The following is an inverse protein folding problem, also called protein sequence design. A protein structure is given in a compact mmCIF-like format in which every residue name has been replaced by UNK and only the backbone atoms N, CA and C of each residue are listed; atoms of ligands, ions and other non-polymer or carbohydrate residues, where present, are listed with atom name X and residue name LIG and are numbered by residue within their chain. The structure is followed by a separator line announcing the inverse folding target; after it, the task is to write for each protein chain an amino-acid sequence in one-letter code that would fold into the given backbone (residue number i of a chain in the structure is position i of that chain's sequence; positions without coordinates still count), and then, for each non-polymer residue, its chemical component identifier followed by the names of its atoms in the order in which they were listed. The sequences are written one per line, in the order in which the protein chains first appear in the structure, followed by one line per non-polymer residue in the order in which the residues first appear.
data_IF_483767131243
#
_entry.id   IF_483767131243
#
_cell.length_a   1.000
_cell.length_b   1.000
_cell.length_c   1.000
_cell.angle_alpha   90.00
_cell.angle_beta   90.00
_cell.angle_gamma   90.00
#
_symmetry.space_group_name_H-M   'P 1'
#
loop_
_entity.id
_entity.type
_entity.pdbx_description
1 polymer ?
#
# COMPACT_ATOMS: atom_id res chain seq x y z
N UNK A 1 10.06 -21.41 6.87
CA UNK A 1 9.00 -20.94 7.61
C UNK A 1 9.45 -20.21 8.50
N UNK A 2 10.52 -20.16 9.46
CA UNK A 2 11.90 -18.92 9.96
C UNK A 2 12.09 -18.35 9.04
N UNK A 3 11.96 -18.21 7.88
CA UNK A 3 12.56 -17.12 7.03
C UNK A 3 11.67 -16.12 6.26
N UNK A 4 10.34 -16.92 6.36
CA UNK A 4 9.08 -16.10 5.69
C UNK A 4 8.69 -14.90 7.02
N UNK A 5 8.96 -15.78 8.06
CA UNK A 5 8.58 -14.71 9.44
C UNK A 5 9.41 -13.31 9.09
N UNK A 6 10.65 -13.99 9.12
CA UNK A 6 11.54 -12.57 8.94
C UNK A 6 11.27 -11.77 7.87
N UNK A 7 11.21 -11.78 6.60
CA UNK A 7 10.97 -11.26 5.51
C UNK A 7 9.70 -10.44 5.71
N UNK A 8 8.86 -11.09 6.40
CA UNK A 8 7.35 -9.98 6.66
C UNK A 8 7.49 -8.85 7.31
N UNK A 9 8.57 -8.87 8.46
CA UNK A 9 8.82 -8.25 9.61
C UNK A 9 9.28 -7.11 9.05
N UNK A 10 10.71 -7.54 8.16
CA UNK A 10 11.68 -6.55 7.77
C UNK A 10 10.88 -5.70 6.67
N UNK A 11 10.16 -6.17 6.26
CA UNK A 11 8.63 -5.44 4.68
C UNK A 11 8.27 -4.41 5.63
N UNK A 12 7.48 -4.76 6.66
CA UNK A 12 6.66 -4.07 7.67
C UNK A 12 7.29 -2.83 7.98
N UNK A 13 8.71 -3.66 8.99
CA UNK A 13 9.73 -1.83 9.32
C UNK A 13 10.17 -1.44 8.32
N UNK A 14 10.53 -1.88 7.15
CA UNK A 14 10.45 -0.45 6.03
C UNK A 14 9.33 0.40 5.67
N UNK A 15 8.58 -0.55 5.68
CA UNK A 15 6.97 0.26 5.11
C UNK A 15 6.80 1.45 6.19
N UNK A 16 7.16 1.03 7.61
CA UNK A 16 6.55 2.37 8.98
C UNK A 16 7.62 3.23 8.94
N UNK A 17 9.22 2.85 8.37
CA UNK A 17 10.44 4.03 7.90
C UNK A 17 9.50 4.63 6.53
N UNK A 18 9.28 4.33 5.60
CA UNK A 18 9.13 5.36 4.53
C UNK A 18 7.76 6.00 5.04
N UNK A 19 6.79 5.43 5.39
CA UNK A 19 5.49 6.27 5.61
C UNK A 19 5.81 7.39 6.40
N UNK A 20 6.49 6.90 7.61
CA UNK A 20 7.46 8.22 8.80
C UNK A 20 7.65 9.50 7.75
N UNK A 21 8.76 8.71 6.86
CA UNK A 21 9.83 9.90 6.17
C UNK A 21 9.17 10.57 5.37
N UNK A 22 8.12 9.78 4.45
CA UNK A 22 7.01 10.87 3.37
C UNK A 22 6.10 11.84 4.62
N UNK A 23 5.74 11.71 5.28
CA UNK A 23 4.96 12.66 5.87
C UNK A 23 5.47 13.63 6.85
N UNK A 24 6.99 12.83 7.53
CA UNK A 24 8.20 13.95 7.54
C UNK A 24 8.39 14.89 6.64
N UNK A 25 8.44 14.66 5.14
CA UNK A 25 8.93 15.44 4.18
C UNK A 25 7.72 15.74 3.76
N UNK A 26 6.36 15.79 4.31
CA UNK A 26 5.36 16.57 3.23
C UNK A 26 5.00 17.33 4.30
N UNK A 27 5.07 17.59 5.86
CA UNK A 27 5.24 18.40 6.78
C UNK A 27 6.19 19.40 6.97
N UNK A 28 7.11 19.31 6.57
CA UNK A 28 9.13 19.88 6.51
C UNK A 28 8.19 21.23 5.00
N UNK A 29 7.39 20.35 4.11
CA UNK A 29 7.19 21.21 2.91
C UNK A 29 5.37 22.38 3.39
N UNK A 30 4.98 21.80 4.50
CA UNK A 30 3.40 22.60 5.11
C UNK A 30 2.56 22.35 4.61
N UNK A 31 2.42 20.62 4.00
CA UNK A 31 1.83 19.83 2.79
C UNK A 31 0.89 18.99 4.37
N UNK A 32 -0.57 18.91 4.42
CA UNK A 32 -0.92 17.90 4.91
C UNK A 32 -2.09 17.05 4.23
N UNK A 33 -1.50 16.00 3.79
CA UNK A 33 -2.65 15.10 3.07
C UNK A 33 -2.53 13.67 3.70
N UNK A 34 -3.98 13.08 3.48
CA UNK A 34 -3.94 11.73 4.03
C UNK A 34 -3.20 11.10 2.96
N UNK A 35 -2.57 9.57 3.07
CA UNK A 35 -1.76 8.78 1.96
C UNK A 35 -1.76 7.54 2.72
N UNK A 36 -1.47 6.67 1.58
CA UNK A 36 -1.27 5.44 1.72
C UNK A 36 -0.41 4.57 0.96
N UNK A 37 0.71 4.09 1.66
CA UNK A 37 1.67 2.76 1.48
C UNK A 37 1.16 1.89 1.32
N UNK A 38 0.97 0.81 -0.22
CA UNK A 38 0.76 -0.16 -0.01
C UNK A 38 2.27 -0.96 -0.64
N UNK A 39 2.94 -2.21 0.18
CA UNK A 39 4.11 -2.95 -0.68
C UNK A 39 3.41 -4.90 -0.94
N UNK A 40 3.73 -5.20 -2.00
CA UNK A 40 2.99 -6.47 -2.30
C UNK A 40 4.51 -7.47 -2.46
N UNK A 41 4.97 -8.25 -1.57
CA UNK A 41 5.76 -9.02 -1.36
C UNK A 41 6.06 -10.14 -2.89
N UNK A 42 6.69 -11.13 -3.23
CA UNK A 42 6.90 -12.14 -3.98
C UNK A 42 6.19 -13.22 -3.56
N UNK A 43 5.67 -13.33 -2.49
CA UNK A 43 4.74 -14.45 -2.55
C UNK A 43 2.84 -13.66 -2.75
N UNK A 44 2.76 -12.33 -2.92
CA UNK A 44 1.61 -11.98 -2.94
C UNK A 44 1.52 -11.55 -2.15
N UNK A 45 1.83 -11.38 -0.34
CA UNK A 45 1.54 -10.47 0.99
C UNK A 45 1.24 -9.35 0.40
N UNK A 46 -0.10 -8.73 0.86
CA UNK A 46 0.21 -6.97 0.71
C UNK A 46 -0.13 -6.83 2.12
N UNK A 47 0.85 -5.81 2.21
CA UNK A 47 1.19 -4.43 3.28
C UNK A 47 0.85 -3.37 3.07
N UNK A 48 -0.05 -2.52 3.90
CA UNK A 48 -0.90 -1.74 4.20
C UNK A 48 -0.35 -0.52 5.18
N UNK A 49 0.20 0.29 5.27
CA UNK A 49 0.15 1.41 6.13
C UNK A 49 -0.73 2.68 5.60
N UNK A 50 -1.22 3.10 6.69
CA UNK A 50 -2.59 4.12 5.71
C UNK A 50 -2.84 5.35 7.44
N UNK A 51 -2.82 6.30 7.33
CA UNK A 51 -2.64 7.54 8.05
C UNK A 51 -4.55 8.40 7.68
N UNK A 52 -4.78 7.19 6.42
CA UNK A 52 -6.12 8.23 6.01
C UNK A 52 -7.36 7.49 6.67
N UNK A 53 -8.85 8.34 6.36
CA UNK A 53 -9.59 7.85 7.19
C UNK A 53 -10.39 6.77 6.21
N UNK A 54 -11.93 6.30 6.79
CA UNK A 54 -12.04 4.91 6.43
C UNK A 54 -12.76 5.39 4.74
N UNK A 55 -12.82 6.39 4.85
CA UNK A 55 -13.33 7.46 3.31
C UNK A 55 -12.39 6.84 2.42
N UNK A 56 -11.44 7.70 2.43
CA UNK A 56 -10.61 7.32 1.57
C UNK A 56 -9.61 5.55 2.02
N UNK A 57 -9.92 4.67 2.61
CA UNK A 57 -9.87 3.47 2.51
C UNK A 57 -10.98 2.64 1.18
N UNK A 58 -12.23 3.06 1.72
CA UNK A 58 -13.03 2.62 1.05
C UNK A 58 -12.80 2.85 -0.69
N UNK A 59 -12.46 4.35 -1.52
CA UNK A 59 -11.63 4.57 -2.47
C UNK A 59 -10.92 4.28 -2.71
N UNK A 60 -9.79 4.01 -2.35
CA UNK A 60 -8.90 3.16 -2.66
C UNK A 60 -8.85 1.77 -3.30
N UNK A 61 -10.07 0.89 -2.12
CA UNK A 61 -10.99 -0.22 -2.36
C UNK A 61 -11.79 -0.31 -3.85
N UNK A 62 -12.37 0.35 -4.17
CA UNK A 62 -12.79 1.01 -5.45
C UNK A 62 -11.91 0.69 -6.36
N UNK A 63 -11.04 1.60 -6.39
CA UNK A 63 -10.09 1.89 -7.62
C UNK A 63 -9.21 0.34 -7.86
N UNK A 64 -8.97 -0.36 -6.42
CA UNK A 64 -8.10 -1.46 -6.78
C UNK A 64 -8.88 -2.45 -7.32
N UNK A 65 -10.84 -2.53 -7.43
CA UNK A 65 -11.16 -3.13 -7.93
C UNK A 65 -11.61 -3.13 -9.35
N UNK A 66 -11.62 -1.62 -9.52
CA UNK A 66 -11.72 -1.25 -10.86
C UNK A 66 -10.29 -1.61 -12.08
N UNK A 67 -9.11 -1.57 -11.08
CA UNK A 67 -7.82 -2.03 -11.93
C UNK A 67 -8.06 -3.52 -12.16
N UNK A 68 -8.06 -4.65 -11.09
CA UNK A 68 -8.46 -5.92 -11.45
C UNK A 68 -9.78 -5.99 -12.21
N UNK A 69 -10.49 -5.82 -12.46
CA UNK A 69 -11.94 -5.84 -13.51
C UNK A 69 -11.27 -5.80 -14.83
N UNK A 70 -10.31 -4.77 -14.90
CA UNK A 70 -9.87 -4.28 -16.18
C UNK A 70 -8.87 -5.10 -16.81
N UNK A 71 -7.92 -5.70 -15.88
CA UNK A 71 -6.69 -6.73 -15.84
C UNK A 71 -7.71 -7.97 -16.10
N UNK A 72 -8.87 -8.52 -15.50
CA UNK A 72 -9.25 -9.74 -16.03
C UNK A 72 -9.98 -9.64 -17.07
N UNK A 73 -10.40 -8.38 -17.90
CA UNK A 73 -11.64 -8.49 -19.24
C UNK A 73 -10.31 -8.34 -20.02
N UNK A 74 -9.08 -7.36 -20.19
CA UNK A 74 -8.08 -7.56 -21.05
C UNK A 74 -7.40 -8.82 -21.04
N UNK A 75 -7.37 -9.47 -19.94
CA UNK A 75 -7.11 -11.48 -20.27
C UNK A 75 -7.74 -12.26 -20.86
N UNK A 76 -9.24 -11.93 -20.74
CA UNK A 76 -9.95 -12.59 -22.06
C UNK A 76 -10.38 -12.60 -23.07
N UNK A 77 -9.44 -11.24 -23.85
CA UNK A 77 -9.37 -10.95 -24.89
C UNK A 77 -8.42 -11.29 -25.82
N UNK A 78 -6.92 -12.19 -25.17
CA UNK A 78 -5.86 -12.80 -25.65
C UNK A 78 -6.26 -13.99 -25.43
#
# INVERSE_FOLDING_TARGET
MADHCKAEAIIGAAILEADALIRTRLLDAGIEIPHIVLAVDQDGTAYVQNNAGPEALRDLATVILEIADDYSAAKERH
#
